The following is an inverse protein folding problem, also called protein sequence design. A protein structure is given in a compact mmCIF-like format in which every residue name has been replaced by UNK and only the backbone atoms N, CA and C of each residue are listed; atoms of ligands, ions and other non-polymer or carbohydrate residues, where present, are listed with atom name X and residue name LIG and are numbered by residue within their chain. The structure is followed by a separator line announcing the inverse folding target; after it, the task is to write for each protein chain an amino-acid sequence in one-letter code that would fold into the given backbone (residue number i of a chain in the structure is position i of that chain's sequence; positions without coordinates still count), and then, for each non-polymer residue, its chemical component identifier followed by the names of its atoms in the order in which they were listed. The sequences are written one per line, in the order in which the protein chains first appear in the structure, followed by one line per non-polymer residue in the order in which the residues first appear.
data_IF_808639951701
#
_entry.id   IF_808639951701
#
_cell.length_a   1.000
_cell.length_b   1.000
_cell.length_c   1.000
_cell.angle_alpha   90.00
_cell.angle_beta   90.00
_cell.angle_gamma   90.00
#
_symmetry.space_group_name_H-M   'P 1'
#
loop_
_entity.id
_entity.type
_entity.pdbx_description
1 polymer ?
#
# COMPACT_ATOMS: atom_id res chain seq x y z
N UNK A 1 -81.29 27.10 -32.29
CA UNK A 1 -80.76 27.32 -30.94
C UNK A 1 -78.63 27.26 -30.95
N UNK A 2 -78.55 28.48 -30.98
CA UNK A 2 -77.08 28.65 -30.74
C UNK A 2 -75.55 27.25 -30.91
N UNK A 3 -75.22 27.74 -32.18
CA UNK A 3 -73.94 27.82 -32.59
C UNK A 3 -72.90 28.31 -30.92
N UNK A 4 -72.01 27.26 -31.09
CA UNK A 4 -70.17 27.90 -30.91
C UNK A 4 -69.09 26.73 -30.47
N UNK A 5 -68.64 27.10 -31.56
CA UNK A 5 -67.35 25.75 -31.49
C UNK A 5 -66.24 26.20 -30.32
N UNK A 6 -65.54 24.92 -29.72
CA UNK A 6 -64.50 24.98 -29.61
C UNK A 6 -63.31 26.37 -29.32
N UNK A 7 -62.76 26.13 -28.03
CA UNK A 7 -61.94 27.16 -27.66
C UNK A 7 -60.66 25.91 -27.17
N UNK A 8 -58.94 26.29 -27.80
CA UNK A 8 -58.24 25.74 -27.55
C UNK A 8 -57.31 26.07 -26.27
N UNK A 9 -56.58 25.31 -25.90
CA UNK A 9 -56.04 25.18 -24.85
C UNK A 9 -55.21 26.43 -24.07
N UNK A 10 -55.70 27.21 -22.67
CA UNK A 10 -54.97 27.83 -22.04
C UNK A 10 -53.51 27.40 -21.59
N UNK A 11 -52.57 28.11 -21.96
CA UNK A 11 -51.00 27.51 -21.05
C UNK A 11 -50.48 27.96 -20.00
N UNK A 12 -50.64 27.41 -19.27
CA UNK A 12 -49.92 27.79 -17.45
C UNK A 12 -48.55 28.69 -17.99
N UNK A 13 -48.80 29.70 -17.18
CA UNK A 13 -47.70 30.85 -17.12
C UNK A 13 -46.13 30.00 -16.51
N UNK A 14 -45.15 30.56 -17.65
CA UNK A 14 -43.91 30.36 -17.30
C UNK A 14 -43.61 31.81 -16.07
N UNK A 15 -43.35 31.07 -15.12
CA UNK A 15 -42.68 32.34 -14.30
C UNK A 15 -42.09 31.31 -12.64
N UNK A 16 -40.93 32.04 -12.81
CA UNK A 16 -39.93 31.94 -12.12
C UNK A 16 -39.15 30.51 -11.28
N UNK A 17 -37.60 30.68 -11.84
CA UNK A 17 -36.86 30.11 -11.10
C UNK A 17 -36.48 30.94 -9.86
N UNK A 18 -37.11 29.73 -8.49
CA UNK A 18 -36.36 30.05 -7.16
C UNK A 18 -36.17 28.84 -6.63
N UNK A 19 -34.63 28.10 -6.10
CA UNK A 19 -34.40 27.26 -5.75
C UNK A 19 -35.44 26.61 -4.57
N UNK A 20 -35.46 25.01 -4.64
CA UNK A 20 -35.85 24.39 -3.15
C UNK A 20 -35.57 23.20 -3.66
N UNK A 21 -34.36 22.37 -3.86
CA UNK A 21 -34.22 20.73 -3.67
C UNK A 21 -32.80 20.55 -2.87
N UNK A 22 -32.36 21.46 -2.06
CA UNK A 22 -31.49 20.78 -1.24
C UNK A 22 -32.63 20.18 -0.20
N UNK A 23 -31.75 19.21 0.29
CA UNK A 23 -32.74 18.29 1.20
C UNK A 23 -34.03 17.52 0.62
N UNK A 24 -33.88 16.40 0.00
CA UNK A 24 -34.55 14.75 0.20
C UNK A 24 -32.86 13.99 0.52
N UNK A 25 -32.59 14.12 1.65
CA UNK A 25 -32.24 12.84 2.60
C UNK A 25 -32.04 11.51 1.90
N UNK A 26 -31.16 10.74 1.90
CA UNK A 26 -30.57 9.53 1.81
C UNK A 26 -32.08 8.81 2.05
N UNK A 27 -32.60 8.29 0.99
CA UNK A 27 -33.78 7.60 1.50
C UNK A 27 -33.73 6.21 2.02
N UNK A 28 -33.27 5.60 3.48
CA UNK A 28 -32.67 4.26 3.64
C UNK A 28 -34.34 3.49 3.42
N UNK A 29 -34.03 2.46 2.33
CA UNK A 29 -35.37 1.64 2.19
C UNK A 29 -35.37 0.40 3.67
N UNK A 30 -36.16 0.43 4.43
CA UNK A 30 -36.40 -0.01 5.62
C UNK A 30 -36.62 -1.41 5.47
N UNK A 31 -36.92 -1.88 4.49
CA UNK A 31 -37.33 -3.22 4.19
C UNK A 31 -38.98 -3.62 4.77
N UNK A 32 -39.24 -4.89 4.26
CA UNK A 32 -41.45 -4.70 4.18
C UNK A 32 -42.18 -4.30 3.65
N UNK A 33 -43.06 -4.42 3.74
CA UNK A 33 -44.30 -3.78 3.36
C UNK A 33 -43.94 -2.38 2.19
N UNK A 34 -43.96 -2.89 1.07
CA UNK A 34 -43.41 -1.98 -0.12
C UNK A 34 -43.09 -0.45 -0.15
N UNK A 35 -42.08 0.39 0.29
CA UNK A 35 -42.29 1.49 0.00
C UNK A 35 -42.83 1.96 -0.80
N UNK A 36 -42.87 3.53 -0.58
CA UNK A 36 -43.44 4.43 -1.75
C UNK A 36 -42.16 4.78 -2.82
N UNK A 37 -40.97 4.58 -2.70
CA UNK A 37 -40.22 4.20 -3.78
C UNK A 37 -40.18 3.38 -4.64
N UNK A 38 -40.13 1.70 -3.58
CA UNK A 38 -40.04 0.78 -4.41
C UNK A 38 -41.55 0.83 -5.32
N UNK A 39 -42.71 1.00 -4.60
CA UNK A 39 -43.83 1.58 -5.23
C UNK A 39 -43.99 2.25 -6.29
N UNK A 40 -43.82 3.58 -6.41
CA UNK A 40 -43.34 3.99 -7.79
C UNK A 40 -42.26 3.45 -8.34
N UNK A 41 -41.39 2.78 -8.43
CA UNK A 41 -40.29 2.03 -9.78
C UNK A 41 -40.69 0.81 -9.68
N UNK A 42 -42.26 0.46 -9.21
CA UNK A 42 -42.28 -1.13 -9.96
C UNK A 42 -41.46 -2.37 -9.61
N UNK A 43 -40.51 -2.10 -8.40
CA UNK A 43 -39.84 -2.81 -7.91
C UNK A 43 -39.72 -3.42 -6.51
N UNK A 44 -39.57 -4.47 -6.37
CA UNK A 44 -39.54 -5.02 -4.68
C UNK A 44 -38.37 -4.70 -3.71
N UNK A 45 -38.41 -4.29 -2.96
CA UNK A 45 -38.13 -3.60 -1.88
C UNK A 45 -37.33 -4.81 -0.76
N UNK A 46 -36.59 -5.56 -1.78
CA UNK A 46 -35.22 -6.09 -1.10
C UNK A 46 -33.88 -5.51 -0.75
N UNK A 47 -34.00 -5.29 0.60
CA UNK A 47 -32.54 -4.66 1.07
C UNK A 47 -31.39 -5.74 0.79
N UNK A 48 -30.26 -5.37 -0.08
CA UNK A 48 -29.13 -6.14 -0.43
C UNK A 48 -28.35 -5.53 0.98
N UNK A 49 -28.20 -6.67 1.80
CA UNK A 49 -27.42 -6.78 2.82
C UNK A 49 -25.59 -6.34 2.35
N UNK A 50 -25.14 -6.51 1.02
CA UNK A 50 -24.22 -6.18 0.73
C UNK A 50 -23.62 -4.83 -0.40
N UNK A 51 -24.65 -3.43 0.57
CA UNK A 51 -24.77 -2.34 -0.02
C UNK A 51 -24.81 -1.23 1.27
N UNK A 52 -24.55 -1.93 2.21
CA UNK A 52 -24.44 -0.79 3.42
C UNK A 52 -23.06 -0.13 3.85
N UNK A 53 -22.62 0.35 4.84
CA UNK A 53 -21.35 0.85 4.84
C UNK A 53 -21.11 -0.02 6.53
N UNK A 54 -21.86 -0.92 6.60
CA UNK A 54 -21.99 -1.60 7.99
C UNK A 54 -20.42 -2.98 7.83
N UNK A 55 -19.80 -2.99 6.13
CA UNK A 55 -18.79 -3.91 6.04
C UNK A 55 -17.54 -3.65 6.96
N UNK A 56 -17.58 -2.27 7.94
CA UNK A 56 -16.42 -1.84 8.81
C UNK A 56 -16.85 -2.65 9.79
N UNK A 57 -17.99 -2.22 10.10
CA UNK A 57 -18.09 -2.99 11.75
C UNK A 57 -17.93 -4.58 11.56
N UNK A 58 -18.91 -5.55 10.28
CA UNK A 58 -18.56 -6.72 10.01
C UNK A 58 -17.54 -7.33 10.15
N UNK A 59 -16.17 -6.67 9.52
CA UNK A 59 -14.58 -6.87 9.40
C UNK A 59 -14.46 -6.95 10.65
N UNK A 60 -15.01 -5.42 11.86
CA UNK A 60 -14.16 -5.07 12.74
C UNK A 60 -14.63 -6.37 13.74
N UNK A 61 -16.23 -6.51 13.84
CA UNK A 61 -16.07 -8.20 14.71
C UNK A 61 -15.69 -9.06 14.35
N UNK A 62 -14.87 -9.31 12.98
CA UNK A 62 -14.21 -10.92 12.82
C UNK A 62 -13.20 -10.85 13.09
N UNK A 63 -12.90 -9.15 13.05
CA UNK A 63 -11.06 -9.08 13.06
C UNK A 63 -10.78 -9.51 15.52
N UNK A 64 -12.12 -8.51 15.81
CA UNK A 64 -12.37 -9.19 17.09
C UNK A 64 -12.37 -10.44 17.48
N UNK A 65 -13.40 -11.39 16.62
CA UNK A 65 -12.99 -12.79 17.18
C UNK A 65 -12.53 -13.64 16.96
N UNK A 66 -11.42 -13.13 15.61
CA UNK A 66 -9.91 -13.72 15.61
C UNK A 66 -8.98 -13.04 16.72
N UNK A 67 -9.41 -12.02 17.06
CA UNK A 67 -8.27 -11.97 18.15
C UNK A 67 -8.83 -12.67 19.52
N UNK A 68 -9.70 -12.46 19.73
CA UNK A 68 -10.13 -13.26 21.12
C UNK A 68 -9.94 -14.99 20.66
N UNK A 69 -9.82 -15.50 19.39
CA UNK A 69 -9.71 -17.01 19.56
C UNK A 69 -8.07 -16.85 19.29
N UNK A 70 -7.20 -16.23 18.97
CA UNK A 70 -6.06 -16.22 18.73
C UNK A 70 -5.76 -15.94 20.35
N UNK A 71 -5.81 -14.95 20.78
CA UNK A 71 -5.62 -14.97 22.92
C UNK A 71 -6.02 -16.34 22.96
N UNK A 72 -6.79 -17.02 23.00
CA UNK A 72 -7.20 -18.31 23.25
C UNK A 72 -6.47 -19.18 23.14
N UNK A 73 -5.49 -19.28 22.22
CA UNK A 73 -4.90 -20.35 21.32
C UNK A 73 -3.34 -20.37 21.99
N UNK A 74 -3.59 -19.37 22.23
CA UNK A 74 -1.70 -19.06 22.59
C UNK A 74 -1.82 -19.12 24.20
N UNK A 75 -3.26 -19.09 24.89
CA UNK A 75 -3.15 -19.30 26.66
C UNK A 75 -3.42 -20.71 26.32
N UNK A 76 -4.13 -21.98 25.82
CA UNK A 76 -3.83 -23.05 25.29
C UNK A 76 -2.88 -23.39 25.39
N UNK A 77 -1.80 -22.72 24.42
CA UNK A 77 -0.15 -23.32 24.30
C UNK A 77 0.60 -23.10 25.19
N UNK A 78 0.05 -21.87 25.99
CA UNK A 78 1.14 -21.43 27.33
C UNK A 78 0.59 -22.25 28.45
N UNK A 79 -0.37 -23.36 28.46
CA UNK A 79 -0.61 -24.01 29.38
C UNK A 79 -0.23 -25.70 29.33
N UNK A 80 0.32 -25.56 27.93
CA UNK A 80 0.92 -27.53 27.11
C UNK A 80 2.04 -26.37 27.51
N UNK A 81 2.80 -25.45 27.90
CA UNK A 81 4.12 -25.62 27.73
C UNK A 81 4.54 -25.74 29.31
N UNK A 82 3.65 -25.40 30.22
CA UNK A 82 4.25 -25.36 31.62
C UNK A 82 4.25 -26.74 32.21
N UNK A 83 5.08 -27.21 33.00
CA UNK A 83 5.50 -28.30 32.88
C UNK A 83 4.34 -29.12 33.76
N UNK A 84 3.44 -28.70 34.47
CA UNK A 84 2.70 -29.32 35.43
C UNK A 84 1.05 -30.32 34.47
N UNK A 85 1.73 -31.52 34.53
CA UNK A 85 1.47 -32.23 34.06
C UNK A 85 -0.11 -32.72 34.63
N UNK A 86 -0.85 -32.16 35.62
CA UNK A 86 -1.77 -31.87 36.42
C UNK A 86 -2.88 -31.55 35.30
N UNK A 87 -2.01 -30.10 35.24
CA UNK A 87 -3.18 -29.15 34.80
C UNK A 87 -3.10 -29.32 33.30
N UNK A 88 -2.34 -29.82 32.45
CA UNK A 88 -2.26 -30.34 31.50
C UNK A 88 -3.10 -31.35 31.32
N UNK A 89 -3.22 -32.30 32.13
CA UNK A 89 -4.47 -33.15 31.55
C UNK A 89 -6.11 -33.13 32.00
N UNK A 90 -5.85 -32.52 33.23
CA UNK A 90 -7.01 -31.27 33.46
C UNK A 90 -7.63 -30.62 32.41
N UNK A 91 -7.32 -29.66 31.38
CA UNK A 91 -7.35 -28.80 30.20
C UNK A 91 -7.53 -30.08 29.08
N UNK A 92 -6.86 -31.00 28.80
CA UNK A 92 -7.03 -32.05 28.19
C UNK A 92 -8.21 -32.84 28.22
N UNK A 93 -8.66 -33.13 29.42
CA UNK A 93 -10.35 -33.96 29.66
C UNK A 93 -10.90 -32.82 29.76
N UNK A 94 -11.03 -31.68 29.99
CA UNK A 94 -11.76 -30.83 29.84
C UNK A 94 -12.34 -30.67 27.69
N UNK A 95 -11.46 -30.81 26.73
CA UNK A 95 -11.03 -30.33 25.49
C UNK A 95 -11.97 -31.77 25.18
N UNK A 96 -12.07 -32.59 25.43
CA UNK A 96 -11.98 -33.78 25.28
C UNK A 96 -13.48 -34.14 26.08
N UNK A 97 -14.04 -33.34 26.68
CA UNK A 97 -15.48 -33.59 26.98
C UNK A 97 -16.70 -32.89 26.17
N UNK A 98 -15.99 -32.61 24.50
CA UNK A 98 -16.77 -31.94 23.58
C UNK A 98 -17.34 -30.57 24.39
N UNK A 99 -16.98 -29.72 24.92
CA UNK A 99 -17.96 -28.36 25.70
C UNK A 99 -17.63 -26.79 24.39
N UNK A 100 -18.21 -26.23 24.74
CA UNK A 100 -18.13 -25.15 23.53
C UNK A 100 -17.40 -24.22 24.15
N UNK A 101 -16.68 -23.49 22.80
CA UNK A 101 -15.57 -22.23 23.11
C UNK A 101 -15.35 -21.29 24.07
N UNK A 102 -16.43 -21.15 24.56
CA UNK A 102 -17.12 -20.19 25.81
C UNK A 102 -16.75 -20.66 26.64
N UNK A 103 -17.52 -21.89 27.09
CA UNK A 103 -16.74 -22.82 28.39
C UNK A 103 -15.43 -23.12 28.43
N UNK A 104 -14.52 -23.23 26.97
CA UNK A 104 -13.28 -23.34 27.48
C UNK A 104 -12.43 -22.26 28.06
N UNK A 105 -13.13 -20.71 27.21
CA UNK A 105 -12.50 -19.55 27.73
C UNK A 105 -12.87 -19.45 28.87
N UNK A 106 -13.63 -19.63 29.62
CA UNK A 106 -14.22 -19.82 30.92
C UNK A 106 -13.36 -20.52 32.11
N UNK A 107 -13.20 -21.41 31.34
CA UNK A 107 -12.14 -22.54 32.56
C UNK A 107 -10.56 -22.11 32.13
N UNK A 108 -10.00 -21.76 31.49
CA UNK A 108 -8.68 -21.19 31.11
C UNK A 108 -8.35 -19.95 31.93
N UNK A 109 -9.63 -18.97 32.24
CA UNK A 109 -9.51 -17.66 32.94
C UNK A 109 -9.85 -18.10 34.27
N UNK A 110 -10.64 -19.15 34.64
CA UNK A 110 -10.54 -19.45 36.26
C UNK A 110 -9.35 -20.03 36.78
N UNK A 111 -8.89 -20.74 35.63
CA UNK A 111 -7.08 -21.62 36.75
C UNK A 111 -5.67 -21.29 35.99
N UNK A 112 -5.61 -20.48 34.91
CA UNK A 112 -4.60 -19.81 34.64
C UNK A 112 -4.45 -18.38 35.72
N UNK A 113 -3.17 -18.91 36.45
CA UNK A 113 -2.74 -17.49 37.39
C UNK A 113 -2.15 -16.54 36.23
N UNK A 114 -2.69 -15.18 36.66
CA UNK A 114 -2.25 -13.81 36.00
C UNK A 114 -0.87 -13.44 36.27
N UNK A 115 -0.12 -14.53 36.27
CA UNK A 115 1.79 -13.89 35.80
C UNK A 115 1.87 -12.88 34.44
N UNK A 116 1.67 -12.22 34.82
CA UNK A 116 2.00 -10.85 33.90
C UNK A 116 2.44 -11.10 32.67
N UNK A 117 1.40 -10.80 31.84
CA UNK A 117 1.33 -10.33 30.60
C UNK A 117 2.58 -9.46 30.17
N UNK A 118 3.29 -8.76 31.03
CA UNK A 118 4.39 -7.98 30.95
C UNK A 118 5.59 -8.86 30.76
N UNK A 119 5.92 -9.67 31.26
CA UNK A 119 6.93 -10.96 31.30
C UNK A 119 7.32 -11.38 29.86
N UNK A 120 5.96 -11.80 29.12
CA UNK A 120 5.94 -12.54 28.58
C UNK A 120 6.60 -11.69 26.93
N UNK A 121 6.28 -10.04 27.14
CA UNK A 121 6.67 -9.45 25.57
C UNK A 121 7.96 -8.90 26.40
N UNK A 122 8.48 -8.63 26.98
CA UNK A 122 9.81 -8.02 28.16
C UNK A 122 10.54 -9.54 27.94
N UNK A 123 10.28 -10.95 27.78
CA UNK A 123 10.76 -11.99 27.06
C UNK A 123 11.11 -12.08 26.06
N UNK A 124 10.14 -11.74 25.01
CA UNK A 124 10.03 -12.23 23.67
C UNK A 124 11.28 -10.91 23.34
N UNK A 125 10.65 -9.60 24.53
CA UNK A 125 12.11 -8.30 23.35
C UNK A 125 13.06 -8.95 24.07
N UNK A 126 13.65 -8.90 25.25
CA UNK A 126 15.33 -9.66 25.76
C UNK A 126 15.56 -10.45 25.25
N UNK A 127 14.93 -11.81 24.76
CA UNK A 127 15.49 -12.77 23.89
C UNK A 127 15.80 -12.37 22.41
N UNK A 128 14.76 -11.41 21.95
CA UNK A 128 15.33 -10.50 20.79
C UNK A 128 16.40 -9.86 20.70
N UNK A 129 16.80 -9.16 22.05
CA UNK A 129 17.94 -8.47 22.04
C UNK A 129 19.65 -9.49 22.22
N UNK A 130 19.18 -9.97 23.48
CA UNK A 130 19.87 -11.67 23.27
C UNK A 130 20.47 -12.40 21.78
N UNK A 131 19.60 -12.47 21.32
CA UNK A 131 20.01 -12.77 19.73
C UNK A 131 20.15 -12.24 19.05
N UNK A 132 20.30 -10.99 19.31
CA UNK A 132 20.92 -10.27 18.52
C UNK A 132 22.37 -9.69 18.48
N UNK A 133 22.52 -9.60 20.26
CA UNK A 133 24.13 -9.61 20.82
C UNK A 133 24.99 -11.07 20.58
N UNK A 134 24.19 -12.27 20.33
CA UNK A 134 25.06 -13.42 20.33
C UNK A 134 25.13 -13.19 18.33
N UNK A 135 24.42 -12.69 17.60
CA UNK A 135 24.96 -12.65 16.56
C UNK A 135 25.31 -11.68 16.59
N UNK A 136 25.45 -10.27 16.56
CA UNK A 136 27.09 -9.42 16.94
C UNK A 136 27.99 -10.34 17.41
N UNK A 137 27.99 -10.70 18.27
CA UNK A 137 29.46 -11.51 18.55
C UNK A 137 29.58 -12.38 17.52
N UNK A 138 29.24 -13.42 17.06
CA UNK A 138 29.52 -14.41 15.93
C UNK A 138 30.11 -13.77 15.27
N UNK A 139 29.26 -12.52 14.78
CA UNK A 139 30.05 -11.97 13.10
C UNK A 139 31.32 -10.84 13.86
N UNK A 140 31.73 -11.02 14.96
CA UNK A 140 32.83 -10.34 15.71
C UNK A 140 33.69 -11.55 15.62
N UNK A 141 33.33 -12.57 15.92
CA UNK A 141 34.53 -14.31 15.64
C UNK A 141 34.75 -14.37 14.37
N UNK A 142 33.75 -14.21 13.67
CA UNK A 142 33.98 -14.28 12.13
C UNK A 142 35.02 -13.27 11.65
N UNK A 143 34.95 -12.11 11.96
CA UNK A 143 35.62 -11.33 11.30
C UNK A 143 37.08 -11.58 11.27
N UNK A 144 37.52 -11.74 12.86
CA UNK A 144 38.63 -12.48 13.40
C UNK A 144 39.31 -13.94 12.82
N UNK A 145 38.31 -14.41 12.46
CA UNK A 145 38.80 -16.19 12.09
C UNK A 145 38.95 -15.82 10.26
N UNK A 146 38.33 -14.84 9.94
CA UNK A 146 38.60 -14.64 8.33
C UNK A 146 40.08 -13.67 7.79
N UNK A 147 39.84 -13.04 8.87
CA UNK A 147 41.30 -12.75 8.94
C UNK A 147 42.55 -13.37 9.04
N UNK A 148 42.53 -14.08 9.46
CA UNK A 148 43.27 -14.99 10.04
C UNK A 148 43.58 -16.24 8.80
N UNK A 149 42.56 -16.70 8.21
CA UNK A 149 42.40 -18.39 7.43
C UNK A 149 42.82 -17.53 5.24
N UNK A 150 43.23 -16.71 5.20
CA UNK A 150 43.59 -16.49 3.58
C UNK A 150 42.30 -16.85 2.90
N UNK A 151 43.08 -17.12 1.44
CA UNK A 151 41.88 -17.14 0.14
C UNK A 151 41.15 -18.10 0.52
N UNK A 152 41.79 -19.17 0.78
CA UNK A 152 40.43 -20.57 0.58
C UNK A 152 39.19 -20.46 1.62
N UNK A 153 39.06 -19.84 2.55
CA UNK A 153 37.94 -18.94 3.24
C UNK A 153 37.13 -18.49 2.70
N UNK A 154 37.10 -18.13 1.27
CA UNK A 154 35.70 -17.22 1.19
C UNK A 154 34.89 -17.44 1.04
N UNK A 155 34.73 -18.89 0.10
CA UNK A 155 33.96 -19.17 0.02
C UNK A 155 33.00 -19.85 0.77
N UNK A 156 33.32 -20.55 1.95
CA UNK A 156 32.86 -21.12 3.52
C UNK A 156 32.51 -19.83 4.33
N UNK A 157 33.27 -18.49 3.91
CA UNK A 157 32.59 -17.60 4.02
C UNK A 157 31.32 -16.88 3.45
N UNK A 158 30.99 -16.91 2.45
CA UNK A 158 29.92 -16.75 1.45
C UNK A 158 29.03 -17.31 1.74
N UNK A 159 28.89 -19.17 2.03
CA UNK A 159 27.96 -19.97 2.50
C UNK A 159 27.51 -19.61 4.44
N UNK A 160 28.40 -19.21 4.76
CA UNK A 160 28.16 -18.67 6.00
C UNK A 160 27.33 -17.39 6.19
N UNK A 161 28.08 -16.46 5.24
CA UNK A 161 26.88 -15.23 4.78
C UNK A 161 25.59 -15.65 4.69
N UNK A 162 24.85 -16.49 3.85
CA UNK A 162 24.30 -16.99 3.00
C UNK A 162 23.11 -17.42 4.43
N UNK A 163 24.19 -18.24 5.44
CA UNK A 163 23.19 -18.92 6.06
C UNK A 163 22.68 -18.01 7.34
N UNK A 164 23.32 -16.40 7.58
CA UNK A 164 23.40 -15.60 8.98
C UNK A 164 22.81 -14.52 7.98
N UNK A 165 22.84 -14.08 6.80
CA UNK A 165 22.13 -12.88 6.32
C UNK A 165 20.51 -13.22 5.57
N UNK A 166 20.32 -14.59 5.41
CA UNK A 166 19.10 -14.54 4.86
C UNK A 166 17.94 -14.94 6.41
N UNK A 167 18.81 -15.43 7.57
CA UNK A 167 17.23 -15.59 8.90
C UNK A 167 17.81 -15.09 9.58
N UNK A 168 18.32 -13.84 10.05
CA UNK A 168 18.15 -12.92 11.01
C UNK A 168 18.57 -11.25 11.03
N UNK A 169 18.97 -10.82 9.63
CA UNK A 169 19.29 -9.14 9.76
C UNK A 169 18.71 -8.37 8.78
N UNK A 170 18.56 -9.07 7.17
CA UNK A 170 17.96 -8.37 6.17
C UNK A 170 16.41 -7.89 6.60
N UNK A 171 15.39 -9.03 7.34
CA UNK A 171 14.41 -8.56 7.67
C UNK A 171 14.25 -7.24 8.40
N UNK A 172 15.02 -7.09 9.63
CA UNK A 172 14.59 -6.36 10.68
C UNK A 172 15.15 -4.78 9.77
N UNK A 173 16.78 -5.15 9.17
CA UNK A 173 16.80 -3.60 8.70
C UNK A 173 15.84 -3.51 7.61
N UNK A 174 15.15 -4.05 6.74
CA UNK A 174 14.63 -3.43 6.02
C UNK A 174 13.10 -3.12 6.18
N UNK A 175 12.68 -3.77 7.40
CA UNK A 175 11.48 -3.69 8.00
C UNK A 175 11.31 -2.37 8.72
N UNK A 176 12.36 -2.36 9.50
CA UNK A 176 12.87 -1.00 10.03
C UNK A 176 12.68 0.11 9.06
N UNK A 177 13.69 0.25 7.86
CA UNK A 177 13.44 1.53 6.65
C UNK A 177 12.20 1.76 6.04
N UNK A 178 11.81 0.59 5.81
CA UNK A 178 10.37 0.29 4.86
C UNK A 178 9.35 1.66 5.81
N UNK A 179 9.37 1.10 7.33
CA UNK A 179 8.55 1.88 8.09
C UNK A 179 8.77 3.46 8.45
N UNK A 180 9.87 3.66 8.24
CA UNK A 180 10.55 5.32 8.70
C UNK A 180 10.37 5.32 7.84
N UNK A 181 10.25 5.09 6.20
CA UNK A 181 9.57 5.15 4.94
C UNK A 181 8.50 5.42 4.47
N UNK A 182 7.60 4.55 5.68
CA UNK A 182 6.16 4.57 5.59
C UNK A 182 5.64 6.17 6.81
N UNK A 183 6.20 6.05 7.41
CA UNK A 183 5.91 7.45 8.01
C UNK A 183 6.37 8.60 6.87
N UNK A 184 6.98 8.44 6.11
CA UNK A 184 7.57 10.24 5.30
C UNK A 184 6.05 10.18 4.50
N UNK A 185 5.78 8.57 4.07
CA UNK A 185 4.56 8.90 2.96
C UNK A 185 3.45 9.31 3.74
N UNK A 186 3.00 8.93 4.92
CA UNK A 186 2.14 8.92 5.41
C UNK A 186 1.73 10.11 6.02
N UNK A 187 2.33 11.27 6.09
CA UNK A 187 2.72 12.60 6.62
C UNK A 187 2.60 13.32 5.12
N UNK A 188 3.03 12.93 3.98
CA UNK A 188 2.84 14.02 2.60
C UNK A 188 1.48 13.62 2.49
N UNK A 189 0.97 12.17 2.64
CA UNK A 189 -0.71 11.79 2.26
C UNK A 189 -1.44 12.85 2.87
N UNK A 190 -1.18 12.78 4.33
CA UNK A 190 -2.03 13.56 5.16
C UNK A 190 -2.03 15.35 4.73
N UNK A 191 -0.60 15.59 4.56
CA UNK A 191 -0.52 17.13 4.05
C UNK A 191 -1.69 17.18 2.28
N UNK A 192 -1.56 16.44 1.49
CA UNK A 192 -2.17 16.91 0.41
C UNK A 192 -3.97 16.75 0.50
N UNK A 193 -4.49 15.87 1.84
CA UNK A 193 -5.85 16.04 1.83
C UNK A 193 -5.99 17.21 3.05
N UNK A 194 -5.41 17.48 4.10
CA UNK A 194 -6.08 18.91 5.02
C UNK A 194 -6.04 19.44 4.60
N UNK A 195 -6.83 19.84 3.31
CA UNK A 195 -7.36 21.06 2.70
C UNK A 195 -8.85 21.44 3.15
N UNK A 196 -8.93 21.57 4.56
CA UNK A 196 -9.86 21.67 5.45
C UNK A 196 -10.14 21.72 6.74
N UNK A 197 -8.37 21.63 7.15
CA UNK A 197 -8.81 21.60 8.98
C UNK A 197 -7.65 22.15 9.63
N UNK A 198 -6.21 22.43 9.47
CA UNK A 198 -4.70 22.53 10.21
C UNK A 198 -4.01 23.24 9.28
N UNK A 199 -3.48 24.09 8.43
CA UNK A 199 -2.46 24.87 7.55
C UNK A 199 -1.50 24.63 8.13
N UNK A 200 -0.51 23.71 7.75
CA UNK A 200 1.28 24.03 7.85
C UNK A 200 1.35 25.40 6.95
N UNK A 201 1.57 26.23 7.30
CA UNK A 201 1.76 27.93 7.07
C UNK A 201 2.79 28.07 6.07
N UNK A 202 2.63 27.04 4.89
CA UNK A 202 3.48 27.30 3.56
C UNK A 202 2.73 27.08 2.46
N UNK A 203 3.60 27.68 1.20
CA UNK A 203 3.37 27.40 0.21
C UNK A 203 3.10 26.08 -0.03
N UNK A 204 2.33 25.87 -1.28
CA UNK A 204 2.47 23.98 -1.38
C UNK A 204 3.47 23.67 -2.18
N UNK A 205 4.58 24.58 -2.55
CA UNK A 205 5.79 24.28 -3.13
C UNK A 205 6.72 23.95 -2.07
N UNK A 206 6.92 25.05 -0.72
CA UNK A 206 8.10 24.96 0.14
C UNK A 206 7.31 23.69 1.04
N UNK A 207 6.15 23.49 0.96
CA UNK A 207 5.44 22.21 1.55
C UNK A 207 6.27 20.70 1.29
N UNK A 208 6.82 21.08 -0.26
CA UNK A 208 6.97 19.85 -1.35
C UNK A 208 8.51 19.86 -0.97
N UNK A 209 8.91 20.82 -1.25
CA UNK A 209 10.45 20.89 -1.07
C UNK A 209 10.89 20.48 0.46
N UNK A 210 10.30 20.45 1.76
CA UNK A 210 10.59 20.18 2.95
C UNK A 210 10.10 18.38 3.15
N UNK A 211 9.08 17.95 2.19
CA UNK A 211 9.10 16.45 2.06
C UNK A 211 10.55 15.89 1.30
N UNK A 212 10.47 16.33 0.06
CA UNK A 212 11.44 16.02 -0.93
C UNK A 212 12.84 16.12 0.43
N UNK A 213 13.43 17.17 1.02
CA UNK A 213 14.36 16.66 1.81
C UNK A 213 14.50 15.98 2.96
N UNK A 214 13.22 15.64 3.49
CA UNK A 214 13.28 14.73 4.46
C UNK A 214 13.20 13.18 3.80
N UNK A 215 13.13 13.21 2.76
CA UNK A 215 13.03 12.24 2.21
C UNK A 215 14.71 11.69 1.81
N UNK A 216 15.32 12.70 1.45
CA UNK A 216 16.90 12.63 0.60
C UNK A 216 17.85 12.63 2.05
N UNK A 217 17.21 12.87 2.97
CA UNK A 217 17.61 12.78 4.50
C UNK A 217 17.96 11.16 4.86
N UNK A 218 16.43 10.39 4.86
CA UNK A 218 16.22 9.44 4.88
C UNK A 218 17.01 8.40 3.46
N UNK A 219 17.16 8.70 2.37
CA UNK A 219 17.99 8.07 1.65
C UNK A 219 19.58 8.08 2.15
N UNK A 220 20.28 9.02 2.56
CA UNK A 220 21.61 9.09 2.85
C UNK A 220 21.25 8.42 4.66
N UNK A 221 20.75 8.52 5.06
CA UNK A 221 20.82 7.26 6.44
C UNK A 221 20.57 6.09 6.27
N UNK A 222 20.30 5.45 4.81
CA UNK A 222 20.10 4.57 4.48
C UNK A 222 21.24 3.33 4.79
N UNK A 223 21.49 2.09 5.28
CA UNK A 223 22.82 1.18 5.90
C UNK A 223 23.10 0.57 4.51
N UNK A 224 24.28 0.32 4.52
CA UNK A 224 25.05 -0.54 3.74
C UNK A 224 23.86 -1.72 3.23
N UNK A 225 23.35 -2.13 3.97
CA UNK A 225 22.27 -3.53 4.06
C UNK A 225 20.83 -3.39 2.93
N UNK A 226 21.58 -1.98 2.54
CA UNK A 226 19.85 -1.53 1.83
C UNK A 226 20.44 -1.31 0.51
N UNK A 227 21.30 -1.26 0.02
CA UNK A 227 22.33 -1.21 -1.14
C UNK A 227 22.03 -1.90 -1.71
N UNK A 228 21.23 -1.57 -3.04
CA UNK A 228 20.58 -2.91 -4.18
C UNK A 228 21.95 -3.18 -5.18
N UNK A 229 23.16 -2.29 -4.77
CA UNK A 229 24.44 -2.85 -6.31
C UNK A 229 24.99 -3.89 -5.96
N UNK A 230 24.82 -4.22 -4.64
CA UNK A 230 25.70 -5.54 -3.57
C UNK A 230 25.11 -6.86 -3.74
N UNK A 231 23.57 -7.14 -3.35
CA UNK A 231 22.62 -7.82 -3.31
C UNK A 231 21.40 -7.91 -3.18
N UNK A 232 21.19 -7.39 -5.09
CA UNK A 232 19.97 -7.33 -4.85
C UNK A 232 18.44 -8.18 -4.10
N UNK A 233 17.53 -7.78 -3.66
CA UNK A 233 16.53 -8.37 -3.52
C UNK A 233 15.08 -7.59 -4.16
N UNK A 234 14.00 -8.45 -4.30
CA UNK A 234 13.09 -7.96 -4.66
C UNK A 234 12.60 -6.65 -3.24
N UNK A 235 12.48 -7.08 -2.32
CA UNK A 235 12.30 -6.53 -1.09
C UNK A 235 13.51 -5.34 -0.84
N UNK A 236 14.42 -5.37 -0.84
CA UNK A 236 15.17 -4.00 -1.53
C UNK A 236 14.83 -3.02 -2.61
N UNK A 237 14.37 -3.56 -3.62
CA UNK A 237 14.19 -3.05 -4.97
C UNK A 237 12.98 -2.43 -4.94
N UNK A 238 11.79 -2.94 -3.85
CA UNK A 238 10.67 -2.62 -3.28
C UNK A 238 10.68 -1.69 -2.49
N UNK A 239 11.72 -1.26 -1.63
CA UNK A 239 11.79 -0.02 -0.92
C UNK A 239 12.58 1.20 -1.93
N UNK A 240 13.26 0.86 -2.74
CA UNK A 240 13.50 2.12 -3.71
C UNK A 240 12.92 2.40 -4.91
N UNK A 241 11.94 1.47 -5.25
CA UNK A 241 10.63 1.98 -5.68
C UNK A 241 9.87 2.54 -5.04
N UNK A 242 9.50 2.23 -3.99
CA UNK A 242 8.66 3.21 -2.68
C UNK A 242 9.24 4.93 -2.83
N UNK A 243 10.28 4.54 -2.46
CA UNK A 243 11.44 5.95 -2.30
C UNK A 243 10.82 7.17 -3.72
N UNK A 244 11.36 6.59 -4.78
CA UNK A 244 10.80 7.32 -6.14
C UNK A 244 9.40 7.30 -6.21
N UNK A 245 8.95 6.75 -6.18
CA UNK A 245 7.50 7.15 -6.18
C UNK A 245 6.75 7.89 -5.32
N UNK A 246 7.46 7.98 -4.13
CA UNK A 246 7.16 9.00 -3.17
C UNK A 246 7.73 10.33 -3.73
N UNK A 247 8.64 10.72 -4.61
CA UNK A 247 9.22 11.97 -4.62
C UNK A 247 7.90 12.23 -5.91
N UNK A 248 7.40 11.35 -6.90
CA UNK A 248 6.65 11.66 -8.16
C UNK A 248 5.52 12.44 -7.27
N UNK A 249 5.40 11.71 -6.60
CA UNK A 249 3.64 11.75 -5.63
C UNK A 249 3.41 13.14 -5.14
N UNK A 250 5.00 13.63 -4.96
CA UNK A 250 5.17 15.12 -3.83
C UNK A 250 5.23 16.03 -4.78
N UNK A 251 5.51 16.13 -5.90
CA UNK A 251 6.09 17.14 -7.03
C UNK A 251 4.57 17.13 -7.67
N UNK A 252 3.67 16.30 -8.10
CA UNK A 252 2.55 15.73 -8.93
C UNK A 252 1.82 17.03 -8.47
N UNK A 253 1.71 16.72 -6.92
CA UNK A 253 0.79 17.36 -5.86
C UNK A 253 0.92 18.83 -6.29
N UNK A 254 2.22 19.16 -6.40
CA UNK A 254 2.47 20.54 -6.06
C UNK A 254 2.26 21.19 -7.71
N UNK A 255 2.14 20.53 -8.75
CA UNK A 255 2.19 20.92 -10.32
C UNK A 255 0.67 21.21 -10.65
N UNK A 256 -0.24 20.23 -9.57
CA UNK A 256 -1.72 19.81 -9.66
C UNK A 256 -1.99 21.46 -8.76
N UNK A 257 -1.75 21.91 -8.02
CA UNK A 257 -2.11 23.49 -7.85
C UNK A 257 -2.42 24.29 -8.71
N UNK A 258 -4.24 24.72 -8.78
CA UNK A 258 -4.04 25.76 -9.85
C UNK A 258 -3.78 27.38 -9.62
N UNK A 259 -2.63 27.48 -8.40
CA UNK A 259 -2.86 28.95 -8.37
C UNK A 259 -1.35 28.96 -8.87
N UNK A 260 -1.34 30.36 -10.22
CA UNK A 260 -0.16 30.44 -11.12
C UNK A 260 1.01 31.27 -10.33
N UNK A 261 0.84 31.44 -8.95
CA UNK A 261 1.44 32.67 -8.12
C UNK A 261 2.54 31.89 -7.01
N UNK A 262 1.91 30.75 -7.07
CA UNK A 262 2.38 29.76 -5.62
C UNK A 262 3.80 29.24 -5.75
N UNK A 263 4.33 29.09 -6.73
CA UNK A 263 5.47 28.56 -7.15
C UNK A 263 6.00 29.14 -7.80
N UNK A 264 7.57 29.15 -8.04
CA UNK A 264 8.55 30.23 -8.66
C UNK A 264 8.70 29.32 -9.81
N UNK A 265 8.78 29.88 -11.21
CA UNK A 265 8.95 28.96 -11.94
C UNK A 265 9.96 28.04 -12.07
N UNK A 266 11.06 28.50 -11.78
CA UNK A 266 12.34 28.03 -11.11
C UNK A 266 12.00 26.13 -10.61
N UNK A 267 11.71 26.70 -9.69
CA UNK A 267 11.00 25.63 -8.41
C UNK A 267 10.11 24.20 -9.31
N UNK A 268 9.16 24.84 -9.61
CA UNK A 268 8.38 23.89 -10.39
C UNK A 268 8.88 23.28 -11.44
N UNK A 269 9.93 24.16 -12.15
CA UNK A 269 10.82 22.92 -13.33
C UNK A 269 11.48 22.19 -12.84
N UNK A 270 12.09 22.50 -11.43
CA UNK A 270 13.07 21.72 -10.92
C UNK A 270 12.47 20.60 -10.30
N UNK A 271 11.03 20.67 -9.71
CA UNK A 271 10.14 19.30 -9.37
C UNK A 271 10.05 18.38 -10.51
N UNK A 272 9.29 19.04 -11.32
CA UNK A 272 9.41 18.32 -12.69
C UNK A 272 10.55 17.15 -12.85
N UNK A 273 11.65 18.10 -13.17
CA UNK A 273 13.02 17.34 -13.40
C UNK A 273 13.07 16.31 -12.35
N UNK A 274 13.07 16.92 -11.20
CA UNK A 274 12.79 15.71 -10.04
C UNK A 274 12.10 14.50 -10.29
N UNK A 275 10.85 14.98 -10.98
CA UNK A 275 10.27 13.39 -11.08
C UNK A 275 10.38 12.86 -12.70
N UNK A 276 10.72 13.30 -13.33
CA UNK A 276 11.55 12.34 -14.32
C UNK A 276 12.55 11.35 -13.66
N UNK A 277 13.48 12.33 -13.19
CA UNK A 277 14.63 10.87 -12.99
C UNK A 277 14.21 10.26 -12.19
N UNK A 278 13.19 10.59 -10.75
CA UNK A 278 12.68 9.22 -10.14
C UNK A 278 11.86 8.47 -11.24
N UNK A 279 11.37 8.85 -12.03
CA UNK A 279 10.60 7.67 -13.07
C UNK A 279 11.32 7.02 -14.00
N UNK A 280 12.25 7.68 -14.39
CA UNK A 280 13.79 6.58 -14.72
C UNK A 280 14.46 5.70 -13.79
N UNK A 281 14.60 6.31 -12.70
CA UNK A 281 15.13 5.08 -11.81
C UNK A 281 13.87 4.00 -11.56
N UNK A 282 12.88 4.42 -11.49
CA UNK A 282 11.68 2.93 -11.20
C UNK A 282 11.81 2.04 -12.29
N UNK A 283 11.90 2.83 -13.29
CA UNK A 283 12.18 1.99 -14.76
C UNK A 283 13.24 1.24 -15.01
N UNK A 284 14.31 1.42 -14.45
CA UNK A 284 15.50 1.22 -14.32
C UNK A 284 15.59 -0.33 -13.04
N UNK A 285 14.91 0.23 -12.05
CA UNK A 285 14.85 -0.86 -10.90
C UNK A 285 13.42 -2.14 -11.60
N UNK A 286 12.94 -1.51 -12.24
CA UNK A 286 11.98 -3.39 -13.40
C UNK A 286 12.82 -3.92 -13.75
N UNK A 287 13.29 -3.57 -15.07
CA UNK A 287 14.75 -3.59 -15.76
C UNK A 287 15.43 -4.60 -15.07
N UNK A 288 15.83 -4.12 -13.86
CA UNK A 288 16.70 -5.10 -12.65
C UNK A 288 16.33 -6.32 -12.40
N UNK A 289 14.77 -6.05 -12.15
CA UNK A 289 14.26 -7.09 -11.77
C UNK A 289 14.00 -8.06 -13.08
N UNK A 290 13.65 -8.01 -13.57
CA UNK A 290 13.30 -8.31 -15.18
C UNK A 290 14.63 -9.21 -15.24
N UNK A 291 15.51 -8.53 -15.20
CA UNK A 291 16.96 -9.58 -15.71
C UNK A 291 17.49 -10.67 -14.76
N UNK A 292 16.78 -10.58 -13.45
CA UNK A 292 17.28 -10.99 -12.65
C UNK A 292 15.95 -12.46 -11.89
N UNK A 293 14.70 -12.31 -12.32
CA UNK A 293 13.83 -12.78 -12.03
C UNK A 293 12.65 -12.73 -12.79
N UNK A 294 12.40 -14.10 -13.08
CA UNK A 294 11.13 -14.41 -13.83
C UNK A 294 9.91 -13.10 -13.65
N UNK A 295 9.44 -12.56 -14.51
CA UNK A 295 8.28 -11.33 -14.85
C UNK A 295 7.23 -12.06 -14.20
N UNK A 296 7.31 -13.38 -14.41
CA UNK A 296 5.68 -14.09 -13.95
C UNK A 296 5.46 -13.44 -12.17
N UNK A 297 6.40 -13.62 -11.44
CA UNK A 297 6.49 -13.58 -10.19
C UNK A 297 6.28 -11.95 -9.76
N UNK A 298 6.23 -11.19 -10.43
CA UNK A 298 6.50 -10.03 -10.40
C UNK A 298 5.11 -9.57 -9.09
N UNK A 299 5.80 -8.79 -8.34
CA UNK A 299 4.94 -8.25 -7.15
C UNK A 299 3.90 -7.24 -7.63
N UNK A 300 2.74 -7.23 -7.79
CA UNK A 300 1.57 -6.42 -7.76
C UNK A 300 1.52 -4.89 -8.04
N UNK A 301 2.51 -4.77 -6.67
CA UNK A 301 2.88 -3.07 -6.30
C UNK A 301 4.24 -2.54 -7.45
N UNK A 302 4.46 -3.44 -8.17
CA UNK A 302 5.81 -2.97 -9.48
C UNK A 302 5.02 -2.93 -10.31
N UNK A 303 3.59 -3.16 -10.22
CA UNK A 303 3.02 -2.68 -11.64
C UNK A 303 2.17 -1.25 -11.36
N UNK A 304 2.04 -1.18 -10.17
CA UNK A 304 1.80 0.43 -10.11
C UNK A 304 3.12 1.59 -10.02
N UNK A 305 4.35 1.12 -9.50
CA UNK A 305 5.09 1.58 -9.64
C UNK A 305 5.77 2.15 -10.75
N UNK A 306 5.37 1.12 -11.91
CA UNK A 306 5.61 1.15 -13.49
C UNK A 306 4.25 2.38 -14.10
N UNK A 307 3.21 1.85 -13.63
CA UNK A 307 2.37 2.73 -13.60
C UNK A 307 2.01 4.26 -13.48
N UNK A 308 2.69 4.60 -12.23
CA UNK A 308 3.16 5.99 -11.72
C UNK A 308 4.48 6.18 -12.80
N UNK A 309 5.13 5.54 -12.78
CA UNK A 309 6.63 6.12 -13.40
C UNK A 309 6.17 6.27 -15.17
N UNK A 310 5.28 5.61 -15.95
CA UNK A 310 4.87 6.00 -17.53
C UNK A 310 4.10 6.94 -17.34
N UNK A 311 3.07 6.86 -16.81
CA UNK A 311 2.07 8.36 -16.59
C UNK A 311 3.02 9.53 -16.12
N UNK A 312 4.03 9.62 -15.63
CA UNK A 312 4.48 10.72 -15.43
C UNK A 312 5.61 10.44 -16.42
N UNK A 313 6.58 10.01 -17.19
CA UNK A 313 7.45 9.82 -18.38
C UNK A 313 6.08 10.32 -19.67
N UNK A 314 5.18 10.23 -19.74
CA UNK A 314 4.79 10.10 -20.94
C UNK A 314 4.39 12.41 -21.11
N UNK A 315 4.66 13.19 -20.25
CA UNK A 315 5.17 14.30 -20.11
C UNK A 315 6.91 14.75 -20.50
N UNK A 316 7.63 13.85 -20.52
CA UNK A 316 8.66 14.03 -21.33
C UNK A 316 9.42 13.01 -22.58
N UNK A 317 8.58 12.58 -23.39
CA UNK A 317 8.79 11.75 -24.57
C UNK A 317 9.39 12.47 -25.35
N UNK A 318 9.84 13.62 -25.55
CA UNK A 318 11.10 14.25 -26.30
C UNK A 318 12.01 14.02 -26.02
N UNK A 319 12.69 14.01 -24.74
CA UNK A 319 13.86 13.33 -24.53
C UNK A 319 14.11 11.89 -24.51
N UNK A 320 14.96 11.52 -25.07
CA UNK A 320 15.56 10.32 -25.57
C UNK A 320 15.59 9.14 -25.03
N UNK A 321 16.37 9.50 -23.19
CA UNK A 321 16.57 8.47 -22.35
C UNK A 321 14.99 8.07 -21.85
N UNK A 322 14.01 9.16 -21.11
CA UNK A 322 12.86 8.60 -20.81
C UNK A 322 11.81 7.85 -22.00
N UNK A 323 12.08 8.06 -23.41
CA UNK A 323 11.54 7.47 -24.18
C UNK A 323 12.11 5.91 -24.32
N UNK A 324 13.09 5.77 -24.51
CA UNK A 324 13.43 4.36 -24.30
C UNK A 324 13.61 3.77 -22.65
N UNK A 325 13.23 4.12 -22.07
CA UNK A 325 12.67 3.78 -20.67
C UNK A 325 11.27 3.34 -20.99
N UNK A 326 10.33 4.39 -20.95
CA UNK A 326 9.07 4.17 -21.32
C UNK A 326 8.74 2.90 -22.18
N UNK A 327 8.73 2.82 -23.42
CA UNK A 327 9.09 2.03 -24.60
C UNK A 327 8.92 0.73 -23.81
N UNK A 328 10.66 0.15 -23.16
CA UNK A 328 10.82 -0.58 -22.76
C UNK A 328 10.42 -1.08 -21.53
N UNK A 329 9.68 -0.27 -20.85
CA UNK A 329 9.18 -0.31 -19.46
C UNK A 329 6.99 -1.00 -19.79
N UNK A 330 6.70 -0.24 -20.93
CA UNK A 330 5.57 -0.23 -21.44
C UNK A 330 5.63 -1.44 -22.05
N UNK A 331 6.29 -2.05 -23.16
CA UNK A 331 6.75 -3.74 -23.35
C UNK A 331 6.80 -4.56 -22.69
N UNK A 332 7.62 -4.30 -21.68
CA UNK A 332 7.84 -5.31 -20.72
C UNK A 332 6.26 -5.44 -20.08
N UNK A 333 5.26 -4.53 -19.41
CA UNK A 333 4.19 -3.96 -18.51
C UNK A 333 2.95 -5.26 -20.01
N UNK A 334 3.22 -4.87 -20.76
CA UNK A 334 2.41 -5.82 -22.23
C UNK A 334 2.62 -7.14 -22.44
N UNK A 335 3.71 -7.51 -21.84
CA UNK A 335 4.02 -9.72 -21.64
C UNK A 335 2.57 -9.58 -20.76
N UNK A 336 2.99 -9.15 -19.95
CA UNK A 336 2.11 -9.49 -18.54
C UNK A 336 0.71 -9.35 -19.11
N UNK A 337 -0.46 -8.59 -19.63
CA UNK A 337 -1.24 -8.43 -20.23
C UNK A 337 -1.97 -9.93 -20.06
N UNK A 338 -1.70 -10.90 -20.72
CA UNK A 338 -2.36 -12.20 -20.93
C UNK A 338 -2.93 -12.57 -19.97
N UNK A 339 -2.22 -12.38 -18.36
CA UNK A 339 -1.71 -13.20 -17.44
C UNK A 339 -2.55 -12.49 -16.23
N UNK A 340 -1.98 -11.02 -16.35
CA UNK A 340 -2.95 -10.13 -15.15
C UNK A 340 -3.44 -9.12 -15.85
N UNK A 341 -4.85 -9.00 -15.98
CA UNK A 341 -5.58 -7.78 -16.19
C UNK A 341 -5.82 -6.53 -16.12
N UNK A 342 -5.07 -7.13 -14.90
CA UNK A 342 -4.51 -5.18 -13.72
C UNK A 342 -3.80 -4.43 -15.05
N UNK A 343 -2.31 -5.07 -15.41
CA UNK A 343 -1.75 -4.67 -16.39
C UNK A 343 -2.01 -3.89 -17.61
N UNK A 344 -3.28 -4.80 -18.14
CA UNK A 344 -4.15 -3.99 -19.01
C UNK A 344 -4.97 -2.87 -19.19
N UNK A 345 -5.53 -3.24 -17.64
CA UNK A 345 -5.84 -1.78 -17.51
C UNK A 345 -5.39 -0.43 -17.36
N UNK A 346 -3.75 -0.36 -16.73
CA UNK A 346 -3.38 0.55 -16.89
C UNK A 346 -2.63 0.90 -18.19
N UNK A 347 -1.87 0.08 -19.46
CA UNK A 347 -1.75 0.72 -19.91
C UNK A 347 -2.80 0.90 -20.75
N UNK A 348 -4.32 1.13 -21.19
CA UNK A 348 -5.00 1.44 -21.54
C UNK A 348 -5.44 2.90 -20.82
N UNK A 349 -5.40 2.89 -19.49
CA UNK A 349 -5.20 4.56 -18.61
C UNK A 349 -4.25 5.18 -19.01
N UNK A 350 -2.90 4.69 -19.79
CA UNK A 350 -2.14 5.34 -19.86
C UNK A 350 -1.95 5.71 -21.39
N UNK A 351 -2.91 5.24 -22.61
CA UNK A 351 -2.95 5.53 -23.61
C UNK A 351 -4.28 6.51 -23.65
N UNK A 352 -5.49 6.00 -22.89
CA UNK A 352 -6.25 7.44 -22.62
C UNK A 352 -5.87 8.66 -22.57
N UNK A 353 -5.02 8.31 -21.26
CA UNK A 353 -4.05 9.79 -21.31
C UNK A 353 -3.35 10.23 -22.19
N UNK A 354 -2.51 9.69 -22.90
CA UNK A 354 -2.01 10.17 -23.89
C UNK A 354 -2.68 10.95 -24.96
N UNK A 355 -3.79 10.22 -25.48
CA UNK A 355 -4.74 10.62 -26.61
C UNK A 355 -5.58 11.80 -25.70
N UNK A 356 -5.79 12.19 -24.31
CA UNK A 356 -6.56 13.33 -24.60
C UNK A 356 -5.65 14.33 -23.80
N UNK A 357 -3.97 13.75 -23.76
CA UNK A 357 -2.83 15.53 -23.72
C UNK A 357 -2.49 15.57 -25.12
N UNK A 358 -2.99 15.10 -26.55
CA UNK A 358 -2.61 15.05 -28.04
C UNK A 358 -1.04 14.76 -27.61
N UNK A 359 -1.00 13.80 -26.86
CA UNK A 359 0.79 13.20 -26.79
C UNK A 359 1.01 11.97 -28.04
N UNK A 360 1.99 12.17 -28.94
CA UNK A 360 2.30 11.18 -30.09
C UNK A 360 2.95 9.79 -29.48
N UNK A 361 2.44 8.67 -28.77
CA UNK A 361 2.74 7.95 -28.32
C UNK A 361 3.95 6.87 -29.68
N UNK A 362 5.12 6.53 -29.08
CA UNK A 362 5.85 5.83 -29.74
C UNK A 362 5.33 4.60 -30.70
N UNK A 363 5.70 4.95 -31.90
CA UNK A 363 4.84 3.72 -32.98
C UNK A 363 5.41 2.84 -32.33
N UNK A 364 6.56 1.92 -31.82
CA UNK A 364 6.25 0.85 -31.38
C UNK A 364 5.70 0.28 -30.31
N UNK A 365 4.67 1.09 -30.22
CA UNK A 365 3.94 1.00 -28.73
C UNK A 365 2.31 0.73 -29.44
N UNK A 366 2.30 1.48 -30.73
CA UNK A 366 0.75 1.33 -31.52
C UNK A 366 0.39 0.01 -31.87
N UNK A 367 2.14 -0.75 -32.34
CA UNK A 367 1.76 -1.80 -33.14
C UNK A 367 1.84 -2.97 -32.23
N UNK A 368 2.07 -2.93 -30.86
CA UNK A 368 2.07 -4.08 -29.80
C UNK A 368 0.48 -4.53 -29.12
N UNK A 369 -0.59 -3.11 -29.57
CA UNK A 369 -1.75 -2.64 -29.38
C UNK A 369 -2.56 -3.76 -29.75
N UNK A 370 -2.47 -4.02 -31.47
CA UNK A 370 -3.32 -4.81 -32.71
C UNK A 370 -3.09 -6.17 -31.90
#
# INVERSE_FOLDING_TARGET
MSSHRSRPPVPPPAAATRNQAGIESRKKCIGGIPCNCCRRANKACIIKDDSDGRLKGAMERRLEDLERDSGLLNRLLGSFRDDDKTEVNKVLNFIRSDMSLDEIRQFLAANTTPRGSSSAQQQVINAQSNVADFAHELRRKRKILIARAGEDSRAMAQSIDVALIGSFSLVPCLVSNSFKLQLILWDVSHSVQDSKGKQKTGSTGEISDDFHQHLEEWAIQLPECMSWETTPTPAILDLHMRYHSAIISVFEAATSSPDPNESTPTGRANGIQRSFSSSRAICSLLELYGSRWPMIYMPLNYIRYAEVALTNLLADLDNVESRVFFVNTFTSLQSLVSRLPVAKHFLRMIQEKAAKSCITVPGEIITLCE
#
